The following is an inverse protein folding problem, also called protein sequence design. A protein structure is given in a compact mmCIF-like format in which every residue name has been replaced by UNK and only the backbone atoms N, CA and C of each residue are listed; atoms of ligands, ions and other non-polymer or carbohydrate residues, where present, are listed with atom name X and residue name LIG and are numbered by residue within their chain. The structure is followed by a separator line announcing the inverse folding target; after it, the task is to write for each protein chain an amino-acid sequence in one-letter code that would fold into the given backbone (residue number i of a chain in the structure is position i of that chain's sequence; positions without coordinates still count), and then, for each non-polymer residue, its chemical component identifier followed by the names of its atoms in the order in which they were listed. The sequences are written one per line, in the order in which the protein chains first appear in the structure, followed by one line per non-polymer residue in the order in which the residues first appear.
data_IF_543592586689
#
_entry.id   IF_543592586689
#
_cell.length_a   1.000
_cell.length_b   1.000
_cell.length_c   1.000
_cell.angle_alpha   90.00
_cell.angle_beta   90.00
_cell.angle_gamma   90.00
#
_symmetry.space_group_name_H-M   'P 1'
#
loop_
_entity.id
_entity.type
_entity.pdbx_description
1 polymer ?
#
# COMPACT_ATOMS: atom_id res chain seq x y z
N UNK A 1 -31.00 1.77 -25.76
CA UNK A 1 -29.64 1.26 -26.52
C UNK A 1 -28.03 2.29 -26.25
N UNK A 2 -28.41 3.34 -25.46
CA UNK A 2 -26.93 3.98 -24.85
C UNK A 2 -26.20 3.75 -23.97
N UNK A 3 -26.57 3.00 -22.83
CA UNK A 3 -25.51 2.37 -22.23
C UNK A 3 -23.90 1.10 -23.12
N UNK A 4 -24.25 0.67 -24.03
CA UNK A 4 -23.35 -0.10 -24.71
C UNK A 4 -21.55 0.65 -25.72
N UNK A 5 -22.31 1.98 -25.85
CA UNK A 5 -20.95 2.70 -26.71
C UNK A 5 -20.45 2.78 -25.88
N UNK A 6 -20.40 3.12 -24.52
CA UNK A 6 -19.56 3.83 -23.38
C UNK A 6 -18.63 2.84 -22.68
N UNK A 7 -18.97 1.86 -22.57
CA UNK A 7 -18.41 0.65 -22.22
C UNK A 7 -17.02 0.19 -23.50
N UNK A 8 -17.36 0.09 -24.48
CA UNK A 8 -16.67 -0.13 -25.87
C UNK A 8 -15.43 0.51 -25.67
N UNK A 9 -15.66 2.09 -25.71
CA UNK A 9 -15.04 3.25 -25.76
C UNK A 9 -13.69 3.17 -24.76
N UNK A 10 -14.27 2.82 -23.62
CA UNK A 10 -13.28 2.74 -22.76
C UNK A 10 -12.24 1.86 -22.91
N UNK A 11 -12.18 0.28 -23.43
CA UNK A 11 -11.38 -0.46 -23.23
C UNK A 11 -10.31 -0.64 -24.73
N UNK A 12 -11.29 0.28 -25.86
CA UNK A 12 -10.01 0.51 -27.05
C UNK A 12 -8.98 1.97 -26.03
N UNK A 13 -9.37 2.43 -25.49
CA UNK A 13 -8.25 3.57 -24.60
C UNK A 13 -7.43 2.80 -24.26
N UNK A 14 -7.87 1.68 -23.40
CA UNK A 14 -6.91 1.06 -22.52
C UNK A 14 -5.71 0.19 -23.55
N UNK A 15 -6.44 -0.08 -24.58
CA UNK A 15 -6.01 -1.16 -25.69
C UNK A 15 -4.59 -0.27 -26.24
N UNK A 16 -5.31 0.45 -26.64
CA UNK A 16 -4.01 1.55 -27.17
C UNK A 16 -2.92 2.05 -26.60
N UNK A 17 -3.10 2.08 -25.14
CA UNK A 17 -1.95 2.35 -24.23
C UNK A 17 -1.60 1.16 -24.19
N UNK A 18 -1.82 0.30 -24.17
CA UNK A 18 -0.93 -1.18 -23.76
C UNK A 18 -0.06 -1.36 -25.33
N UNK A 19 -0.75 -0.88 -26.08
CA UNK A 19 0.12 -1.55 -27.52
C UNK A 19 1.44 -0.12 -27.81
N UNK A 20 1.06 1.12 -27.39
CA UNK A 20 2.01 1.61 -27.63
C UNK A 20 3.44 1.85 -26.13
N UNK A 21 2.57 1.15 -25.22
CA UNK A 21 4.05 0.76 -23.77
C UNK A 21 4.79 0.01 -24.61
N UNK A 22 4.12 -1.71 -25.10
CA UNK A 22 4.46 -2.27 -26.01
C UNK A 22 5.44 -1.84 -27.10
N UNK A 23 5.07 -0.88 -27.91
CA UNK A 23 5.95 -0.78 -29.23
C UNK A 23 7.28 -0.21 -28.79
N UNK A 24 6.81 0.97 -27.62
CA UNK A 24 8.28 1.24 -27.40
C UNK A 24 9.10 0.38 -26.58
N UNK A 25 8.96 -0.76 -25.98
CA UNK A 25 9.69 -1.99 -25.34
C UNK A 25 10.29 -2.34 -26.29
N UNK A 26 9.99 -2.39 -27.57
CA UNK A 26 10.44 -3.47 -28.46
C UNK A 26 11.22 -2.20 -29.89
N UNK A 27 11.23 -1.32 -29.44
CA UNK A 27 12.13 -0.12 -30.17
C UNK A 27 13.07 0.28 -29.70
N UNK A 28 13.49 -0.28 -28.66
CA UNK A 28 14.52 0.44 -27.32
C UNK A 28 15.78 -1.32 -27.94
N UNK A 29 15.93 -2.03 -28.60
CA UNK A 29 16.75 -3.41 -28.71
C UNK A 29 17.70 -3.24 -29.42
N UNK A 30 18.73 -2.33 -29.21
CA UNK A 30 20.23 -2.51 -29.72
C UNK A 30 20.84 -1.07 -29.33
N UNK A 31 21.74 -0.74 -29.12
CA UNK A 31 23.25 -2.19 -29.19
C UNK A 31 24.35 -1.77 -28.08
N UNK A 32 24.68 -2.14 -26.72
CA UNK A 32 26.17 -2.76 -26.51
C UNK A 32 26.68 -3.31 -25.39
N UNK A 33 27.38 -4.80 -25.41
CA UNK A 33 27.85 -5.55 -24.61
C UNK A 33 29.24 -4.60 -24.13
N UNK A 34 28.89 -4.50 -22.45
CA UNK A 34 30.23 -3.94 -22.37
C UNK A 34 30.42 -4.24 -21.09
N UNK A 35 31.16 -4.81 -20.92
CA UNK A 35 32.15 -6.17 -19.51
C UNK A 35 32.07 -5.02 -17.99
N UNK A 36 31.09 -5.55 -17.16
CA UNK A 36 31.37 -5.42 -15.63
C UNK A 36 30.67 -4.52 -15.27
N UNK A 37 29.02 -4.57 -14.92
CA UNK A 37 28.46 -3.53 -14.13
C UNK A 37 26.95 -4.54 -13.61
N UNK A 38 26.96 -5.40 -12.49
CA UNK A 38 25.99 -6.33 -12.08
C UNK A 38 24.81 -4.76 -11.50
N UNK A 39 23.75 -4.89 -12.58
CA UNK A 39 22.65 -3.61 -12.23
C UNK A 39 22.13 -4.78 -11.05
N UNK A 40 22.03 -3.86 -9.76
CA UNK A 40 21.62 -4.54 -8.36
C UNK A 40 20.68 -3.62 -8.31
N UNK A 41 19.03 -4.58 -9.42
CA UNK A 41 18.15 -4.75 -8.53
C UNK A 41 17.70 -4.29 -6.92
N UNK A 42 17.41 -3.46 -6.97
CA UNK A 42 17.62 -3.06 -5.54
C UNK A 42 16.11 -3.77 -4.47
N UNK A 43 16.82 -5.05 -4.46
CA UNK A 43 15.66 -5.95 -3.67
C UNK A 43 14.64 -5.07 -2.65
N UNK A 44 13.33 -6.21 -2.55
CA UNK A 44 13.21 -5.78 -1.71
C UNK A 44 12.98 -5.47 0.09
N UNK A 45 12.93 -4.52 0.77
CA UNK A 45 14.06 -4.54 2.19
C UNK A 45 12.68 -3.43 3.09
N UNK A 46 12.63 -4.09 4.08
CA UNK A 46 11.99 -3.76 5.58
C UNK A 46 13.06 -3.03 6.06
N UNK A 47 13.39 -1.82 6.62
CA UNK A 47 13.94 -1.20 7.16
C UNK A 47 13.57 -0.48 8.50
N UNK A 48 13.75 -1.15 10.08
CA UNK A 48 13.09 -1.05 10.94
C UNK A 48 13.90 0.58 12.04
N UNK A 49 13.53 1.18 12.14
CA UNK A 49 13.81 2.79 13.04
C UNK A 49 13.30 3.13 14.36
N UNK A 50 14.13 3.70 15.07
CA UNK A 50 13.32 4.41 16.76
C UNK A 50 12.87 5.45 15.82
N UNK A 51 11.61 5.88 16.25
CA UNK A 51 11.29 7.50 16.42
C UNK A 51 9.94 7.81 15.61
N UNK A 52 9.57 8.52 15.31
CA UNK A 52 8.11 9.14 15.30
C UNK A 52 7.87 9.05 13.28
N UNK A 53 7.21 7.93 13.27
CA UNK A 53 6.44 7.72 11.98
C UNK A 53 6.02 9.09 11.52
N UNK A 54 6.02 9.65 11.98
CA UNK A 54 4.71 10.97 11.02
C UNK A 54 6.15 12.23 10.86
N UNK A 55 7.17 12.32 11.27
CA UNK A 55 8.53 13.43 10.80
C UNK A 55 9.50 12.61 10.35
N UNK A 56 9.47 13.59 9.24
CA UNK A 56 10.76 13.64 7.62
C UNK A 56 9.62 12.10 6.99
N UNK A 57 8.86 12.23 7.08
CA UNK A 57 7.64 11.27 6.39
C UNK A 57 6.95 12.04 5.30
N UNK A 58 7.05 13.43 5.26
CA UNK A 58 5.72 14.03 4.57
C UNK A 58 5.90 13.63 3.04
N UNK A 59 6.77 13.33 2.16
CA UNK A 59 6.75 12.84 0.88
C UNK A 59 6.57 11.39 1.04
N UNK A 60 6.88 10.55 1.97
CA UNK A 60 6.70 9.11 2.10
C UNK A 60 5.32 8.76 2.20
N UNK A 61 4.48 7.48 1.79
CA UNK A 61 3.10 7.21 1.95
C UNK A 61 2.82 6.38 2.76
N UNK A 62 1.86 6.39 3.93
CA UNK A 62 1.86 5.84 5.16
C UNK A 62 0.97 4.86 4.99
N UNK A 63 1.07 4.18 5.93
CA UNK A 63 0.08 2.67 6.48
C UNK A 63 0.00 2.24 7.80
N UNK A 64 -1.54 2.19 7.69
CA UNK A 64 -1.79 1.36 9.27
C UNK A 64 -3.30 0.66 9.51
N UNK A 65 -3.15 0.09 10.55
CA UNK A 65 -4.57 -0.92 10.85
C UNK A 65 -5.63 -0.10 11.25
N UNK A 66 -6.57 -0.40 10.58
CA UNK A 66 -8.38 0.02 11.69
C UNK A 66 -9.31 -0.75 11.09
N UNK A 67 -9.91 -0.84 12.03
CA UNK A 67 -11.44 -1.72 11.60
C UNK A 67 -12.55 -1.22 11.00
N UNK A 68 -13.25 -1.83 9.99
CA UNK A 68 -14.44 -1.60 9.45
C UNK A 68 -15.39 -0.21 9.71
N UNK A 69 -15.41 -0.03 11.18
CA UNK A 69 -16.24 1.00 11.55
C UNK A 69 -15.51 2.32 12.06
N UNK A 70 -14.24 2.17 11.38
CA UNK A 70 -13.45 3.56 11.29
C UNK A 70 -13.58 4.48 12.57
N UNK A 71 -13.79 3.68 13.76
CA UNK A 71 -13.62 4.47 14.97
C UNK A 71 -12.37 5.35 14.87
N UNK A 72 -11.09 4.90 15.24
CA UNK A 72 -9.59 5.40 15.15
C UNK A 72 -9.99 5.86 16.69
N UNK A 73 -10.18 5.56 17.41
CA UNK A 73 -10.00 5.98 18.75
C UNK A 73 -8.95 5.72 19.95
N UNK A 74 -8.08 4.84 19.75
CA UNK A 74 -6.80 5.11 20.67
C UNK A 74 -5.33 4.92 19.46
N UNK A 75 -4.23 4.63 20.37
CA UNK A 75 -2.92 4.56 19.80
C UNK A 75 -3.09 5.16 18.42
N UNK A 76 -1.82 4.63 17.46
CA UNK A 76 -1.35 5.75 16.78
C UNK A 76 -2.43 5.89 15.12
N UNK A 77 -3.75 5.27 15.53
CA UNK A 77 -4.72 5.50 14.37
C UNK A 77 -5.34 6.93 14.85
N UNK A 78 -5.55 7.72 16.53
CA UNK A 78 -5.61 8.36 16.45
C UNK A 78 -5.12 9.98 16.02
N UNK A 79 -4.02 9.54 16.18
CA UNK A 79 -2.98 10.61 15.09
C UNK A 79 -3.05 10.60 13.62
N UNK A 80 -3.40 9.43 13.04
CA UNK A 80 -3.48 8.92 11.50
C UNK A 80 -4.79 10.19 11.27
N UNK A 81 -6.04 10.26 12.51
CA UNK A 81 -7.32 10.76 12.23
C UNK A 81 -7.32 11.72 12.31
N UNK A 82 -6.11 12.77 13.39
CA UNK A 82 -6.00 13.91 13.75
C UNK A 82 -5.47 14.47 12.29
N UNK A 83 -4.38 14.34 11.81
CA UNK A 83 -3.14 14.36 10.42
C UNK A 83 -4.10 14.42 9.19
N UNK A 84 -5.07 13.67 8.69
CA UNK A 84 -5.46 12.96 7.26
C UNK A 84 -6.89 13.53 7.34
N UNK A 85 -7.92 13.38 8.44
CA UNK A 85 -9.42 13.29 8.58
C UNK A 85 -10.19 12.23 8.17
N UNK A 86 -10.71 12.58 7.04
CA UNK A 86 -10.93 11.81 5.81
C UNK A 86 -12.21 10.26 6.16
N UNK A 87 -12.48 10.52 7.25
CA UNK A 87 -13.43 9.33 8.46
C UNK A 87 -14.66 9.00 7.20
N UNK A 88 -15.33 9.88 6.46
CA UNK A 88 -16.25 9.37 5.67
C UNK A 88 -15.95 8.96 4.28
N UNK A 89 -14.73 9.63 3.50
CA UNK A 89 -14.02 9.34 2.48
C UNK A 89 -13.72 7.69 2.41
N UNK A 90 -13.34 7.46 3.65
CA UNK A 90 -12.96 5.81 4.36
C UNK A 90 -14.23 5.27 4.23
N UNK A 91 -15.84 5.59 4.90
CA UNK A 91 -16.51 4.79 5.11
C UNK A 91 -17.05 4.93 3.53
N UNK A 92 -17.23 5.49 3.01
CA UNK A 92 -18.10 5.66 1.74
C UNK A 92 -17.30 4.92 0.42
N UNK A 93 -15.96 4.48 0.54
CA UNK A 93 -15.51 3.36 0.11
C UNK A 93 -15.58 2.01 0.35
N UNK A 94 -16.38 2.29 1.50
CA UNK A 94 -17.63 0.22 2.21
C UNK A 94 -16.38 -0.89 2.08
N UNK A 95 -15.01 -0.30 2.19
CA UNK A 95 -14.18 -1.01 2.47
C UNK A 95 -14.31 -2.49 3.22
N UNK A 96 -14.23 -3.36 3.42
CA UNK A 96 -14.49 -5.01 4.17
C UNK A 96 -12.81 -5.64 5.17
N UNK A 97 -12.59 -6.00 5.52
CA UNK A 97 -11.64 -7.10 6.10
C UNK A 97 -11.24 -7.97 5.30
N UNK A 98 -9.81 -7.55 5.04
CA UNK A 98 -8.99 -7.86 3.80
C UNK A 98 -8.69 -7.19 2.84
N UNK A 99 -9.47 -5.99 2.57
CA UNK A 99 -9.09 -4.85 1.93
C UNK A 99 -8.44 -3.63 2.23
N UNK A 100 -8.44 -2.58 1.73
CA UNK A 100 -7.61 -1.19 2.20
C UNK A 100 -8.13 -0.23 1.67
N UNK A 101 -8.38 0.95 2.74
CA UNK A 101 -8.97 1.92 1.86
C UNK A 101 -7.89 3.08 1.64
N UNK A 102 -8.31 4.09 0.79
CA UNK A 102 -6.81 4.63 0.53
C UNK A 102 -7.59 6.21 0.83
N UNK A 103 -6.44 7.20 0.57
CA UNK A 103 -7.16 8.37 0.57
C UNK A 103 -5.56 9.50 -0.01
N UNK A 104 -6.17 9.98 -0.99
CA UNK A 104 -4.79 10.82 -1.39
C UNK A 104 -4.66 12.22 -0.68
N UNK A 105 -3.28 12.32 -0.41
CA UNK A 105 -3.39 13.71 0.58
C UNK A 105 -1.79 14.36 -0.44
N UNK A 106 -1.93 15.48 -0.28
CA UNK A 106 -0.55 15.98 -1.83
C UNK A 106 0.32 14.77 -2.30
N UNK A 107 0.81 14.95 -2.73
CA UNK A 107 1.62 13.49 -3.67
C UNK A 107 2.25 12.51 -2.76
N UNK A 108 1.09 12.38 -1.76
CA UNK A 108 1.35 10.70 -1.55
C UNK A 108 -0.05 9.93 -0.86
N UNK A 109 -0.12 8.87 -0.87
CA UNK A 109 -0.97 7.85 -0.24
C UNK A 109 -1.35 7.75 1.11
N UNK A 110 -2.67 7.62 1.60
CA UNK A 110 -2.46 7.30 3.06
C UNK A 110 -3.45 5.55 3.07
N UNK A 111 -2.58 4.62 3.65
CA UNK A 111 -3.50 3.49 3.56
C UNK A 111 -3.79 2.91 4.69
N UNK A 112 -5.31 2.87 4.30
CA UNK A 112 -5.70 2.07 5.81
C UNK A 112 -6.55 0.31 5.88
N UNK A 113 -5.58 -0.20 6.53
CA UNK A 113 -5.51 -1.12 6.52
C UNK A 113 -7.07 -1.78 7.00
N UNK A 114 -7.51 -2.31 6.53
CA UNK A 114 -8.98 -2.54 6.97
C UNK A 114 -8.77 -4.59 7.48
N UNK A 115 -8.48 -4.20 9.00
CA UNK A 115 -7.87 -5.80 9.09
C UNK A 115 -9.26 -6.63 10.02
N UNK A 116 -10.11 -5.72 10.37
CA UNK A 116 -11.34 -6.55 11.12
C UNK A 116 -12.53 -5.49 11.39
N UNK A 117 -13.41 -6.05 11.89
CA UNK A 117 -15.13 -5.40 11.16
C UNK A 117 -15.13 -4.26 12.34
N UNK A 118 -14.56 -4.74 14.13
CA UNK A 118 -14.89 -3.56 15.03
C UNK A 118 -13.86 -3.58 15.28
N UNK A 119 -13.51 -2.10 16.34
CA UNK A 119 -12.30 -1.68 16.57
C UNK A 119 -11.85 -2.43 18.06
N UNK A 120 -12.94 -3.41 18.51
CA UNK A 120 -12.61 -4.23 19.59
C UNK A 120 -12.66 -5.21 18.80
N UNK A 121 -12.98 -6.00 18.14
CA UNK A 121 -12.38 -7.25 17.53
C UNK A 121 -11.11 -7.61 17.31
N UNK A 122 -10.04 -8.63 17.53
CA UNK A 122 -9.03 -8.94 16.86
C UNK A 122 -8.51 -9.02 15.47
N UNK A 123 -7.72 -8.64 14.90
CA UNK A 123 -7.27 -8.82 13.38
C UNK A 123 -6.76 -10.53 13.45
N UNK A 124 -6.91 -10.63 12.30
CA UNK A 124 -6.02 -12.25 12.01
C UNK A 124 -4.76 -11.99 11.17
N UNK A 125 -3.86 -12.88 11.07
CA UNK A 125 -3.00 -12.77 9.80
C UNK A 125 -3.43 -13.19 8.72
N UNK A 126 -4.60 -13.41 8.33
CA UNK A 126 -5.16 -13.79 6.90
C UNK A 126 -5.84 -12.97 6.66
N UNK A 127 -6.54 -11.85 7.19
CA UNK A 127 -7.16 -10.62 6.91
C UNK A 127 -5.49 -9.71 6.81
N UNK A 128 -4.76 -9.40 7.80
CA UNK A 128 -3.87 -9.11 7.85
C UNK A 128 -2.78 -8.97 6.14
N UNK A 129 -2.91 -10.10 5.70
CA UNK A 129 -1.81 -10.79 4.35
C UNK A 129 -2.85 -10.35 3.48
N UNK A 130 -4.24 -10.63 3.40
CA UNK A 130 -5.31 -10.37 2.00
C UNK A 130 -5.59 -8.62 1.86
N UNK A 131 -5.38 -7.69 3.09
CA UNK A 131 -5.20 -6.14 3.41
C UNK A 131 -3.75 -5.73 2.96
N UNK A 132 -2.83 -6.36 3.04
CA UNK A 132 -1.38 -6.14 2.66
C UNK A 132 -1.24 -6.36 1.03
N UNK A 133 -1.63 -7.26 0.78
CA UNK A 133 -2.00 -7.77 -0.91
C UNK A 133 -2.50 -6.60 -1.53
N UNK A 134 -4.34 -6.37 -1.00
CA UNK A 134 -4.24 -5.22 -1.50
C UNK A 134 -3.63 -3.71 -1.54
N UNK A 135 -3.19 -3.78 -0.27
CA UNK A 135 -2.46 -2.54 -0.24
C UNK A 135 -1.04 -2.35 -1.67
N UNK A 136 -0.57 -3.42 -1.91
CA UNK A 136 0.64 -4.02 -2.79
C UNK A 136 0.00 -3.50 -4.34
N UNK A 137 -1.43 -3.79 -4.18
CA UNK A 137 -1.48 -4.07 -5.81
C UNK A 137 -2.00 -2.39 -6.08
N UNK A 138 -2.38 -1.54 -5.07
CA UNK A 138 -2.39 -0.27 -5.08
C UNK A 138 -1.44 0.12 -5.23
N UNK A 139 -0.36 0.09 -4.78
CA UNK A 139 0.85 0.90 -4.52
C UNK A 139 1.75 0.45 -6.24
N UNK A 140 1.69 -0.97 -6.68
CA UNK A 140 2.20 -0.94 -7.71
C UNK A 140 1.22 -0.32 -8.91
N UNK A 141 -0.20 -0.19 -8.89
CA UNK A 141 -0.94 0.37 -9.90
C UNK A 141 -0.46 1.86 -9.90
N UNK A 142 -0.54 2.43 -8.88
CA UNK A 142 0.01 4.14 -8.80
C UNK A 142 1.83 4.54 -8.71
N UNK A 143 2.76 3.05 -9.08
CA UNK A 143 4.14 3.82 -8.51
C UNK A 143 4.74 4.38 -7.47
N UNK A 144 4.26 3.74 -6.65
CA UNK A 144 4.73 4.32 -4.76
C UNK A 144 5.46 3.22 -5.34
N UNK A 145 6.82 4.13 -4.30
CA UNK A 145 8.07 3.24 -4.18
C UNK A 145 8.73 3.49 -2.56
N UNK A 146 7.64 3.86 -1.94
CA UNK A 146 8.31 3.95 -0.52
C UNK A 146 7.06 3.92 0.49
N UNK A 147 6.87 3.02 1.62
CA UNK A 147 5.93 2.92 2.44
C UNK A 147 6.29 3.22 3.63
N UNK A 148 6.05 3.92 4.61
CA UNK A 148 6.17 4.09 6.08
C UNK A 148 5.06 3.56 6.84
N UNK A 149 5.08 2.40 8.26
CA UNK A 149 4.07 2.15 8.72
C UNK A 149 4.37 2.27 10.44
N UNK A 150 3.83 1.91 11.30
CA UNK A 150 4.47 1.20 12.84
C UNK A 150 4.26 -0.32 12.57
N UNK A 151 4.81 -0.76 13.65
CA UNK A 151 4.25 -2.16 13.77
C UNK A 151 2.94 -2.95 13.68
N UNK A 152 2.13 -2.84 12.74
CA UNK A 152 0.76 -2.90 12.03
C UNK A 152 0.92 -3.98 12.62
N UNK A 153 -1.07 -4.06 13.22
CA UNK A 153 -1.80 -5.36 13.83
C UNK A 153 -0.94 -5.66 15.15
N UNK A 154 0.26 -5.25 15.23
CA UNK A 154 0.68 -5.62 17.15
C UNK A 154 0.51 -4.45 17.76
N UNK A 155 0.33 -5.20 19.35
CA UNK A 155 0.14 -3.75 20.72
C UNK A 155 -0.92 -4.35 20.39
N UNK A 156 -2.06 -3.39 20.77
CA UNK A 156 -3.42 -3.43 20.73
C UNK A 156 -4.08 -4.26 20.13
N UNK A 157 -3.68 -4.36 19.14
CA UNK A 157 -4.34 -5.55 17.66
C UNK A 157 -3.56 -7.20 18.52
N UNK A 158 -3.02 -6.80 18.60
CA UNK A 158 -2.29 -8.58 19.56
C UNK A 158 -1.49 -9.65 18.52
N UNK A 159 -1.28 -9.35 17.45
CA UNK A 159 -0.17 -9.50 16.28
C UNK A 159 1.07 -9.91 16.70
N UNK A 160 1.69 -10.55 16.75
CA UNK A 160 3.65 -11.19 16.87
C UNK A 160 4.16 -10.45 15.70
N UNK A 161 5.07 -9.30 16.38
CA UNK A 161 5.82 -8.72 15.29
C UNK A 161 6.71 -9.56 13.88
N UNK A 162 6.80 -10.61 14.54
CA UNK A 162 8.43 -11.62 14.01
C UNK A 162 7.07 -12.43 12.51
N UNK A 163 5.91 -12.57 13.13
CA UNK A 163 5.25 -13.15 11.61
C UNK A 163 4.40 -11.84 11.13
N UNK A 164 4.51 -11.03 11.50
CA UNK A 164 3.74 -10.04 10.48
C UNK A 164 4.96 -9.51 9.73
N UNK A 165 6.45 -9.42 10.11
CA UNK A 165 7.52 -8.78 9.46
C UNK A 165 7.61 -10.44 8.31
N UNK A 166 7.29 -11.71 8.68
CA UNK A 166 7.18 -12.63 7.78
C UNK A 166 6.27 -12.23 6.45
N UNK A 167 5.29 -11.78 6.79
CA UNK A 167 3.82 -11.69 5.88
C UNK A 167 4.25 -10.25 5.21
N UNK A 168 4.86 -9.53 5.34
CA UNK A 168 5.27 -8.25 4.88
C UNK A 168 6.09 -8.76 3.69
N UNK A 169 7.20 -9.37 4.02
CA UNK A 169 8.63 -9.54 3.14
C UNK A 169 7.81 -10.56 1.99
N UNK A 170 7.09 -11.73 2.57
CA UNK A 170 5.98 -13.08 1.41
C UNK A 170 5.24 -12.01 0.80
N UNK A 171 4.70 -10.69 1.01
CA UNK A 171 3.71 -10.40 0.15
C UNK A 171 4.59 -9.29 -0.76
N UNK A 172 5.89 -8.80 -0.49
CA UNK A 172 6.31 -7.53 -1.38
C UNK A 172 8.19 -7.72 -1.80
N UNK A 173 8.67 -9.25 -1.50
CA UNK A 173 9.63 -9.81 -1.92
C UNK A 173 10.06 -9.64 -3.36
N UNK A 174 8.54 -9.45 -4.26
CA UNK A 174 8.83 -9.53 -5.65
C UNK A 174 8.57 -7.96 -6.05
N UNK A 175 8.68 -7.16 -5.40
CA UNK A 175 8.86 -5.75 -5.67
C UNK A 175 9.81 -4.46 -5.30
N UNK A 176 10.28 -3.27 -5.93
CA UNK A 176 11.05 -2.81 -5.50
C UNK A 176 10.55 -1.25 -4.35
N UNK A 177 9.30 -2.09 -3.98
CA UNK A 177 8.80 -1.11 -2.50
C UNK A 177 9.18 -1.16 -1.31
N UNK A 178 9.76 0.06 -1.27
CA UNK A 178 10.52 0.27 0.20
C UNK A 178 9.91 0.62 1.34
N UNK A 179 9.85 -0.49 2.47
CA UNK A 179 9.02 -0.70 4.02
C UNK A 179 9.79 -0.19 4.54
N UNK A 180 9.41 1.05 5.62
CA UNK A 180 9.83 1.27 6.75
C UNK A 180 8.73 1.34 7.70
N UNK A 181 9.54 1.09 8.89
CA UNK A 181 8.78 0.05 9.71
C UNK A 181 9.29 1.26 11.37
N UNK A 182 8.32 1.75 11.64
CA UNK A 182 8.93 2.91 12.80
C UNK A 182 8.74 2.16 14.48
N UNK A 183 9.16 2.10 15.29
CA UNK A 183 8.92 2.05 16.37
C UNK A 183 9.28 3.07 17.44
N UNK A 184 8.74 3.16 18.70
CA UNK A 184 9.18 4.01 19.68
C UNK A 184 9.54 3.55 20.48
#
# INVERSE_FOLDING_TARGET
MHGYIHYVKNNYRTAVIKEHIQQKYESNGDIKKNKGNHVRCDAFSIKEKKGDLFVGTENTCLAHCISQDVKMGKGIAVHFKSKFGGVQEILDQNRKPGDVAVLKRGHRFVYYLITKERYWHKPTYLSLRSTLQAMKRHALQYAVSSIAMPKIGCGLDGLVWERVREILTDVFKDTDIKIIVYEF
#
